data_IF_062425137393
#
_entry.id   IF_062425137393
#
_cell.length_a   1.000
_cell.length_b   1.000
_cell.length_c   1.000
_cell.angle_alpha   90.00
_cell.angle_beta   90.00
_cell.angle_gamma   90.00
#
_symmetry.space_group_name_H-M   'P 1'
#
loop_
_entity.id
_entity.type
_entity.pdbx_description
1 polymer ?
#
# COMPACT_ATOMS: atom_id res chain seq x y z
N UNK A 1 7.73 2.67 10.78
CA UNK A 1 8.45 3.63 10.18
C UNK A 1 9.79 4.10 10.44
N UNK A 2 9.85 4.58 11.83
CA UNK A 2 10.79 5.35 12.67
C UNK A 2 11.91 4.00 12.94
N UNK A 3 11.49 2.60 13.30
CA UNK A 3 12.96 1.71 13.19
C UNK A 3 13.84 1.40 12.05
N UNK A 4 13.79 2.01 10.56
CA UNK A 4 14.09 1.91 9.69
C UNK A 4 15.50 2.83 9.98
N UNK A 5 16.68 2.31 10.13
CA UNK A 5 18.13 2.75 10.56
C UNK A 5 18.19 3.43 9.03
N UNK A 6 18.23 3.51 7.76
CA UNK A 6 18.39 4.07 6.68
C UNK A 6 17.24 5.01 6.14
N UNK A 7 16.36 5.06 7.39
CA UNK A 7 14.88 6.41 6.62
C UNK A 7 15.35 7.48 6.44
N UNK A 8 16.29 8.10 7.52
CA UNK A 8 16.65 9.57 7.66
C UNK A 8 18.03 10.53 6.18
N UNK A 9 19.01 9.46 6.12
CA UNK A 9 20.06 9.19 5.04
C UNK A 9 19.32 8.77 4.09
N UNK A 10 17.85 8.15 3.66
CA UNK A 10 17.42 8.09 2.46
C UNK A 10 17.11 9.51 1.87
N UNK A 11 16.27 9.98 2.40
CA UNK A 11 15.70 11.57 2.02
C UNK A 11 16.83 12.60 1.85
N UNK A 12 18.08 11.88 2.48
CA UNK A 12 18.99 13.20 2.06
C UNK A 12 20.24 12.85 0.71
N UNK A 13 20.08 11.30 0.26
CA UNK A 13 20.12 10.70 -0.75
C UNK A 13 19.71 9.27 -1.27
N UNK A 14 18.49 9.31 -1.67
CA UNK A 14 18.14 8.52 -2.10
C UNK A 14 18.76 7.36 -3.24
N UNK A 15 19.56 7.82 -3.76
CA UNK A 15 20.50 6.63 -4.85
C UNK A 15 21.13 5.90 -4.02
N UNK A 16 21.76 6.45 -3.16
CA UNK A 16 22.83 5.72 -2.04
C UNK A 16 22.05 4.78 -1.38
N UNK A 17 20.99 5.06 -0.81
CA UNK A 17 20.10 4.45 0.44
C UNK A 17 18.58 3.70 0.25
N UNK A 18 18.19 3.78 -1.28
CA UNK A 18 17.39 3.06 -1.63
C UNK A 18 17.15 2.03 -1.00
N UNK A 19 18.28 0.82 -1.83
CA UNK A 19 17.89 -0.34 -1.88
C UNK A 19 18.07 -0.88 -0.42
N UNK A 20 18.60 -0.45 0.64
CA UNK A 20 18.45 -0.90 2.23
C UNK A 20 17.87 -0.56 2.59
N UNK A 21 17.02 0.59 2.24
CA UNK A 21 15.71 1.06 2.89
C UNK A 21 14.65 0.10 2.29
N UNK A 22 14.03 -0.20 1.24
CA UNK A 22 13.11 -0.79 0.57
C UNK A 22 13.52 -2.51 0.83
N UNK A 23 14.72 -2.68 1.13
CA UNK A 23 15.13 -4.38 1.39
C UNK A 23 14.62 -4.66 2.93
N UNK A 24 15.07 -3.32 4.03
CA UNK A 24 14.28 -3.31 5.13
C UNK A 24 12.75 -3.38 5.51
N UNK A 25 12.24 -2.09 4.48
CA UNK A 25 10.86 -2.41 4.70
C UNK A 25 10.23 -4.13 4.15
N UNK A 26 10.83 -4.28 3.32
CA UNK A 26 10.31 -5.68 2.25
C UNK A 26 10.21 -6.59 3.97
N UNK A 27 11.23 -6.63 4.47
CA UNK A 27 11.57 -7.88 5.53
C UNK A 27 10.59 -7.43 6.15
N UNK A 28 10.52 -6.53 6.92
CA UNK A 28 9.45 -6.37 8.03
C UNK A 28 8.21 -6.49 7.88
N UNK A 29 7.79 -5.80 6.69
CA UNK A 29 6.22 -6.10 6.18
C UNK A 29 5.59 -7.88 6.05
N UNK A 30 7.16 -8.08 5.51
CA UNK A 30 6.48 -9.88 5.46
C UNK A 30 6.63 -10.65 6.63
N UNK A 31 7.57 -9.94 7.51
CA UNK A 31 7.21 -11.10 8.91
C UNK A 31 5.82 -10.31 9.56
N UNK A 32 5.62 -9.40 9.67
CA UNK A 32 4.10 -8.68 9.65
C UNK A 32 3.31 -9.74 9.61
N UNK A 33 3.19 -9.88 8.22
CA UNK A 33 1.97 -10.28 6.93
C UNK A 33 1.68 -11.90 7.75
N UNK A 34 3.32 -12.58 7.53
CA UNK A 34 3.86 -14.27 8.45
C UNK A 34 2.87 -14.19 9.88
N UNK A 35 3.25 -13.17 10.35
CA UNK A 35 2.86 -13.54 12.08
C UNK A 35 1.39 -13.50 11.91
N UNK A 36 0.48 -12.16 11.24
CA UNK A 36 -0.70 -12.04 11.10
C UNK A 36 -1.55 -13.25 10.57
N UNK A 37 -0.69 -13.94 9.50
CA UNK A 37 -1.47 -15.23 9.27
C UNK A 37 -1.75 -16.37 10.36
N UNK A 38 -0.28 -16.41 10.62
CA UNK A 38 -0.42 -17.65 11.89
C UNK A 38 -1.17 -17.41 13.01
N UNK A 39 -1.09 -16.13 13.53
CA UNK A 39 -1.79 -15.59 14.93
C UNK A 39 -3.23 -15.52 14.96
N UNK A 40 -4.12 -14.70 13.66
CA UNK A 40 -4.67 -14.31 13.32
C UNK A 40 -6.02 -15.12 12.74
N UNK A 41 -5.38 -15.04 11.53
CA UNK A 41 -6.46 -15.50 10.29
C UNK A 41 -6.16 -16.75 10.06
N UNK A 42 -5.43 -17.81 10.31
CA UNK A 42 -5.89 -19.08 10.89
C UNK A 42 -6.72 -19.59 12.30
N UNK A 43 -6.90 -18.21 13.07
CA UNK A 43 -8.38 -18.44 14.28
C UNK A 43 -9.44 -17.84 13.39
N UNK A 44 -9.64 -17.96 12.07
CA UNK A 44 -11.04 -17.33 11.08
C UNK A 44 -11.57 -15.70 11.54
N UNK A 45 -10.63 -14.76 12.01
CA UNK A 45 -10.84 -13.27 12.44
C UNK A 45 -10.05 -12.83 11.52
N UNK A 46 -10.85 -11.75 10.89
CA UNK A 46 -11.03 -10.38 9.96
C UNK A 46 -9.67 -10.10 10.49
N UNK A 47 -8.72 -9.48 9.29
CA UNK A 47 -8.07 -8.14 9.36
C UNK A 47 -8.34 -6.98 8.77
N UNK A 48 -8.05 -5.57 9.24
CA UNK A 48 -8.08 -4.59 8.74
C UNK A 48 -6.22 -4.23 8.72
N UNK A 49 -5.63 -3.70 7.91
CA UNK A 49 -4.23 -3.13 7.47
C UNK A 49 -4.47 -1.84 6.98
N UNK A 50 -3.43 -0.99 7.50
CA UNK A 50 -2.87 0.11 7.04
C UNK A 50 -2.03 0.45 5.92
N UNK A 51 -1.90 -0.97 5.24
CA UNK A 51 -1.37 -1.05 4.28
C UNK A 51 -1.66 -2.57 3.31
N UNK A 52 -0.89 -2.68 2.20
CA UNK A 52 -0.40 -3.69 1.55
C UNK A 52 0.63 -3.82 0.96
N UNK A 53 1.37 -5.36 1.07
CA UNK A 53 2.76 -5.14 0.47
C UNK A 53 3.25 -4.50 -0.87
N UNK A 54 2.11 -5.05 -1.83
CA UNK A 54 2.28 -3.96 -2.98
C UNK A 54 2.90 -2.81 -2.99
N UNK A 55 2.95 -1.96 -1.87
CA UNK A 55 3.40 -0.50 -1.77
C UNK A 55 4.96 -1.19 -1.27
N UNK A 56 5.71 -2.19 -0.88
CA UNK A 56 7.30 -1.82 -1.85
C UNK A 56 7.35 -1.93 -3.18
N UNK A 57 6.76 -2.88 -4.06
CA UNK A 57 7.24 -2.72 -5.47
C UNK A 57 6.99 -1.40 -6.01
N UNK A 58 5.75 -0.48 -5.40
CA UNK A 58 5.70 0.84 -6.06
C UNK A 58 6.37 1.50 -5.43
N UNK A 59 7.46 1.72 -4.44
CA UNK A 59 7.91 2.71 -3.58
C UNK A 59 9.70 2.31 -4.72
N UNK A 60 9.88 0.77 -4.85
CA UNK A 60 11.37 0.17 -5.21
C UNK A 60 11.30 0.41 -6.66
N UNK A 61 10.22 0.78 -7.31
CA UNK A 61 10.10 1.62 -9.08
C UNK A 61 10.40 2.52 -9.07
N UNK A 62 10.36 3.34 -8.46
CA UNK A 62 10.49 4.87 -8.32
C UNK A 62 12.16 5.13 -7.53
N UNK A 63 12.85 4.57 -6.44
CA UNK A 63 13.37 4.95 -5.61
C UNK A 63 14.94 3.67 -6.47
N UNK A 64 14.60 2.68 -6.97
CA UNK A 64 15.73 1.73 -7.60
C UNK A 64 16.16 1.82 -8.64
N UNK A 65 17.71 1.89 -9.24
CA UNK A 65 18.02 1.69 -10.88
C UNK A 65 17.00 0.57 -11.39
N UNK A 66 16.63 0.32 -12.76
CA UNK A 66 16.67 -0.61 -13.61
C UNK A 66 17.16 -2.05 -12.65
N UNK A 67 18.11 -2.27 -12.66
CA UNK A 67 18.83 -3.74 -12.48
C UNK A 67 18.16 -4.11 -10.98
N UNK A 68 18.30 -3.07 -10.05
CA UNK A 68 18.42 -3.49 -8.78
C UNK A 68 16.95 -3.74 -8.57
N UNK A 69 15.71 -2.84 -8.93
CA UNK A 69 14.33 -3.13 -8.94
C UNK A 69 14.24 -4.25 -9.96
N UNK A 70 15.07 -5.13 -10.66
CA UNK A 70 14.75 -5.98 -11.09
C UNK A 70 14.93 -6.90 -10.50
N UNK A 71 16.09 -7.55 -9.28
CA UNK A 71 16.74 -8.24 -8.35
C UNK A 71 15.55 -7.99 -7.49
N UNK A 72 15.32 -6.66 -6.89
CA UNK A 72 14.37 -6.79 -5.67
C UNK A 72 12.99 -7.19 -6.30
N UNK A 73 12.73 -7.06 -7.51
CA UNK A 73 11.25 -7.79 -7.94
C UNK A 73 11.62 -9.26 -7.69
N UNK A 74 12.58 -9.87 -8.01
CA UNK A 74 12.51 -11.47 -7.50
C UNK A 74 12.28 -11.73 -6.62
N UNK A 75 13.08 -11.28 -5.11
CA UNK A 75 13.08 -11.78 -3.88
C UNK A 75 11.55 -11.46 -3.42
N UNK A 76 11.09 -10.34 -4.04
CA UNK A 76 9.40 -9.70 -3.63
C UNK A 76 8.57 -11.16 -3.75
N UNK A 77 8.66 -11.35 -5.52
CA UNK A 77 7.78 -12.61 -5.71
C UNK A 77 8.47 -13.76 -4.59
N UNK A 78 9.32 -14.12 -4.57
CA UNK A 78 9.27 -15.34 -3.21
C UNK A 78 9.12 -15.23 -2.55
N UNK A 79 8.85 -13.91 -1.56
CA UNK A 79 8.28 -13.86 -0.11
C UNK A 79 6.82 -13.74 -0.33
N UNK A 80 6.21 -12.82 -1.36
CA UNK A 80 4.72 -12.67 -1.09
C UNK A 80 3.65 -13.93 -1.81
N UNK A 81 4.46 -14.93 -2.50
CA UNK A 81 3.89 -15.93 -3.08
C UNK A 81 2.91 -17.11 -1.94
N UNK A 82 3.59 -16.89 -0.80
CA UNK A 82 2.83 -17.77 0.13
C UNK A 82 2.21 -17.16 1.57
N UNK A 83 1.45 -15.67 0.93
CA UNK A 83 1.26 -14.51 2.29
C UNK A 83 -0.07 -14.57 1.86
N UNK A 84 -0.72 -14.22 2.73
CA UNK A 84 -2.40 -14.22 2.29
C UNK A 84 -2.39 -13.11 1.48
N UNK A 85 -3.34 -13.13 0.81
CA UNK A 85 -4.36 -12.27 -0.27
C UNK A 85 -5.14 -11.16 0.34
N UNK A 86 -5.35 -9.77 0.17
CA UNK A 86 -6.79 -9.45 0.75
C UNK A 86 -7.65 -9.67 -0.04
N UNK A 87 -8.95 -9.43 0.74
CA UNK A 87 -10.41 -9.95 -0.37
C UNK A 87 -10.67 -8.18 -0.38
N UNK A 88 -10.32 -6.87 0.08
CA UNK A 88 -10.45 -5.60 -0.44
C UNK A 88 -9.83 -5.13 -0.24
N UNK A 89 -9.40 -4.06 -0.92
CA UNK A 89 -8.00 -3.14 -0.99
C UNK A 89 -8.72 -1.59 -0.91
N UNK A 90 -8.69 -0.60 0.10
CA UNK A 90 -9.16 0.56 -0.34
C UNK A 90 -8.00 1.34 -0.76
N UNK A 91 -8.28 2.12 -1.90
CA UNK A 91 -7.23 2.96 -2.69
C UNK A 91 -7.33 4.12 -1.54
N UNK A 92 -6.88 5.33 -1.08
CA UNK A 92 -7.22 6.20 -1.63
C UNK A 92 -6.25 6.89 -1.69
N UNK A 93 -7.10 7.95 -3.34
CA UNK A 93 -6.33 8.82 -3.86
C UNK A 93 -6.41 9.84 -3.73
N UNK A 94 -5.41 11.32 -3.89
CA UNK A 94 -5.37 12.39 -3.65
C UNK A 94 -4.64 13.31 -4.47
N UNK A 95 -5.02 14.30 -4.73
CA UNK A 95 -4.06 15.27 -5.94
C UNK A 95 -2.84 15.55 -4.90
N UNK A 96 -1.87 16.03 -6.01
CA UNK A 96 -0.70 16.15 -5.17
C UNK A 96 -0.65 17.38 -4.28
N UNK A 97 -1.24 18.28 -4.20
CA UNK A 97 -1.21 19.71 -3.61
C UNK A 97 -1.83 19.54 -2.04
N UNK A 98 -2.65 18.50 -2.18
CA UNK A 98 -3.50 17.67 -0.83
C UNK A 98 -2.44 17.17 0.13
N UNK A 99 -1.71 16.09 -1.11
CA UNK A 99 -0.57 15.05 -0.46
C UNK A 99 0.29 16.00 -0.06
N UNK A 100 1.36 17.13 -0.54
CA UNK A 100 2.14 17.40 0.13
C UNK A 100 1.51 18.53 1.07
N UNK A 101 0.25 19.11 1.52
CA UNK A 101 -0.14 19.89 2.45
C UNK A 101 -0.27 19.11 4.11
N UNK A 102 -0.25 17.85 3.17
CA UNK A 102 -0.78 16.83 4.46
C UNK A 102 0.19 16.13 4.95
N UNK A 103 1.36 16.20 4.53
CA UNK A 103 3.10 15.76 4.91
C UNK A 103 3.15 16.93 5.29
N UNK A 104 3.13 17.95 4.97
CA UNK A 104 3.46 19.55 5.58
C UNK A 104 3.11 18.94 7.48
N UNK A 105 1.40 19.18 7.20
CA UNK A 105 0.72 19.34 8.64
C UNK A 105 1.41 18.21 9.43
N UNK A 106 1.53 16.92 8.94
CA UNK A 106 2.32 16.11 9.65
C UNK A 106 3.59 16.29 10.43
N UNK A 107 4.54 17.15 9.64
CA UNK A 107 5.53 17.72 9.79
C UNK A 107 6.68 16.65 10.77
N UNK A 108 6.92 15.42 10.13
CA UNK A 108 7.87 14.59 10.52
C UNK A 108 9.78 15.23 9.65
N UNK A 109 10.12 15.01 11.10
CA UNK A 109 11.59 15.58 10.41
C UNK A 109 12.37 15.48 9.09
N UNK A 110 12.13 14.25 8.73
CA UNK A 110 13.07 13.68 7.87
C UNK A 110 12.05 13.97 6.38
N UNK A 111 10.59 14.79 6.29
CA UNK A 111 9.71 15.05 5.41
C UNK A 111 9.98 16.30 4.96
N UNK A 112 10.31 17.13 5.71
CA UNK A 112 10.49 18.60 5.47
C UNK A 112 10.55 18.77 4.14
N UNK A 113 11.75 17.95 3.12
CA UNK A 113 12.19 18.61 2.42
C UNK A 113 12.04 17.49 1.19
N UNK A 114 9.98 16.98 1.27
CA UNK A 114 9.83 15.92 0.35
C UNK A 114 9.72 16.50 -0.96
N UNK A 115 10.32 16.02 -2.31
CA UNK A 115 10.43 16.40 -3.48
C UNK A 115 9.23 16.23 -3.85
N UNK A 116 8.22 17.51 -4.31
CA UNK A 116 6.81 17.51 -5.42
C UNK A 116 6.80 16.01 -6.36
N UNK A 117 8.05 15.98 -7.33
CA UNK A 117 8.45 15.14 -8.18
C UNK A 117 8.15 13.82 -8.02
N UNK A 118 8.87 13.59 -6.54
CA UNK A 118 8.74 12.63 -6.00
C UNK A 118 7.56 11.99 -5.51
N UNK A 119 6.80 12.71 -4.87
CA UNK A 119 5.06 12.34 -4.74
C UNK A 119 4.59 12.30 -5.76
N UNK A 120 4.12 12.98 -7.13
CA UNK A 120 4.02 12.90 -8.29
C UNK A 120 4.25 11.82 -9.24
N UNK A 121 5.60 11.08 -9.07
CA UNK A 121 5.71 9.92 -9.62
C UNK A 121 5.25 8.74 -8.63
N UNK A 122 5.06 8.74 -7.34
CA UNK A 122 4.42 7.90 -6.56
C UNK A 122 2.99 7.74 -7.11
N UNK A 123 2.11 8.99 -7.17
CA UNK A 123 0.63 8.95 -7.61
C UNK A 123 0.79 8.31 -9.04
N UNK A 124 1.29 8.54 -9.70
CA UNK A 124 1.48 7.81 -11.39
C UNK A 124 1.70 6.22 -11.12
N UNK A 125 2.86 5.53 -10.03
CA UNK A 125 2.93 4.28 -10.02
C UNK A 125 1.73 3.59 -9.25
N UNK A 126 1.01 4.36 -8.14
CA UNK A 126 -0.09 4.03 -7.48
C UNK A 126 -1.59 3.66 -8.40
N UNK A 127 -1.15 4.44 -9.47
CA UNK A 127 -2.92 4.44 -10.58
C UNK A 127 -2.25 3.31 -11.65
N UNK A 128 -0.91 3.26 -12.08
CA UNK A 128 -0.45 2.00 -12.46
C UNK A 128 -0.76 1.19 -12.17
N UNK A 129 -0.44 0.79 -10.94
CA UNK A 129 -0.53 -0.91 -9.87
C UNK A 129 -2.15 -1.02 -9.73
N UNK A 130 -2.74 -0.18 -9.22
CA UNK A 130 -4.26 -0.09 -9.36
C UNK A 130 -5.09 -0.04 -10.27
N UNK A 131 -4.43 0.38 -11.65
CA UNK A 131 -5.30 -0.05 -12.82
C UNK A 131 -6.11 -1.60 -12.96
N UNK A 132 -7.69 -1.55 -13.67
CA UNK A 132 -8.29 -2.93 -13.65
C UNK A 132 -7.19 -3.61 -14.40
N UNK A 133 -6.23 -3.52 -15.64
CA UNK A 133 -5.88 -4.03 -16.23
C UNK A 133 -4.46 -4.62 -15.93
N UNK A 134 -4.08 -3.78 -14.52
CA UNK A 134 -2.84 -4.32 -14.27
C UNK A 134 -2.99 -5.48 -12.94
N UNK A 135 -4.09 -4.99 -12.25
CA UNK A 135 -4.54 -6.04 -11.13
C UNK A 135 -4.51 -7.26 -11.23
N UNK A 136 -4.48 -8.00 -12.03
CA UNK A 136 -4.75 -9.42 -13.07
C UNK A 136 -3.43 -10.24 -12.64
N UNK A 137 -2.44 -9.15 -12.67
CA UNK A 137 -0.54 -9.04 -12.86
C UNK A 137 -0.09 -9.04 -11.63
N UNK A 138 -0.68 -8.39 -10.88
CA UNK A 138 -0.12 -7.89 -9.60
C UNK A 138 -0.59 -8.57 -7.82
N UNK A 139 -1.66 -9.69 -8.44
CA UNK A 139 -2.71 -10.15 -6.74
C UNK A 139 -2.41 -11.80 -7.18
N UNK A 140 -1.58 -12.37 -7.79
CA UNK A 140 -1.30 -14.24 -8.21
C UNK A 140 -2.72 -14.52 -7.72
N UNK A 141 -3.18 -14.47 -8.72
CA UNK A 141 -4.41 -15.54 -8.69
C UNK A 141 -5.82 -15.50 -8.30
N UNK A 142 -5.45 -14.27 -7.03
CA UNK A 142 -6.58 -13.49 -6.39
C UNK A 142 -6.87 -12.36 -6.91
N UNK A 143 -7.83 -11.46 -7.53
CA UNK A 143 -8.67 -10.68 -7.71
C UNK A 143 -8.94 -10.02 -6.41
N UNK A 144 -8.49 -9.11 -5.37
CA UNK A 144 -9.31 -8.31 -4.62
C UNK A 144 -10.10 -7.18 -5.16
N UNK A 145 -11.42 -7.21 -4.32
CA UNK A 145 -12.36 -5.94 -5.12
C UNK A 145 -11.66 -4.57 -4.29
N UNK A 146 -11.28 -3.49 -5.58
CA UNK A 146 -10.81 -2.26 -5.15
C UNK A 146 -11.60 -1.35 -5.09
N UNK A 147 -11.54 -0.80 -4.06
CA UNK A 147 -12.55 0.71 -3.83
C UNK A 147 -11.18 1.71 -3.50
N UNK A 148 -11.63 2.89 -5.33
CA UNK A 148 -10.53 3.84 -5.22
C UNK A 148 -11.81 4.81 -4.45
N UNK A 149 -11.39 5.42 -3.70
CA UNK A 149 -11.83 6.89 -2.81
C UNK A 149 -11.13 7.89 -3.45
N UNK A 150 -11.57 9.00 -4.12
CA UNK A 150 -10.93 10.11 -4.20
C UNK A 150 -10.82 11.10 -2.63
N UNK A 151 -9.67 10.97 -2.24
CA UNK A 151 -9.65 11.24 -1.08
C UNK A 151 -9.27 12.96 -0.65
N UNK A 152 -9.41 13.76 -1.52
CA UNK A 152 -8.58 15.01 -1.78
C UNK A 152 -9.97 16.13 -1.30
N UNK A 153 -11.18 16.17 -0.95
CA UNK A 153 -11.83 16.67 -0.25
C UNK A 153 -12.40 16.28 0.81
N UNK A 154 -12.38 14.43 1.21
CA UNK A 154 -12.67 14.31 2.61
C UNK A 154 -12.06 14.56 3.60
N UNK A 155 -12.84 14.96 4.54
CA UNK A 155 -12.39 15.22 6.03
C UNK A 155 -12.53 14.38 7.14
N UNK A 156 -12.47 12.85 6.47
CA UNK A 156 -13.18 11.23 7.58
C UNK A 156 -12.75 11.30 8.98
N UNK A 157 -11.80 11.78 9.47
CA UNK A 157 -11.10 12.59 11.19
C UNK A 157 -12.42 13.42 11.86
N UNK A 158 -12.39 14.31 11.14
CA UNK A 158 -13.21 14.92 11.65
C UNK A 158 -14.86 15.56 11.65
N UNK A 159 -15.63 14.75 9.81
CA UNK A 159 -16.42 14.83 9.87
C UNK A 159 -17.14 13.26 9.31
N UNK A 160 -18.37 13.47 10.18
CA UNK A 160 -18.69 11.88 10.29
C UNK A 160 -19.44 11.54 9.08
N UNK A 161 -20.02 12.15 8.19
CA UNK A 161 -20.30 12.19 7.11
C UNK A 161 -19.88 11.59 6.39
N UNK A 162 -18.14 12.00 6.09
CA UNK A 162 -17.12 11.77 5.24
C UNK A 162 -16.24 10.03 5.71
N UNK A 163 -16.66 9.75 6.91
CA UNK A 163 -16.11 8.38 7.38
C UNK A 163 -17.55 7.37 7.32
N UNK A 164 -18.71 7.66 7.13
CA UNK A 164 -19.81 7.72 7.12
C UNK A 164 -19.72 6.66 5.56
N UNK A 165 -19.65 7.51 4.78
CA UNK A 165 -19.30 7.56 3.11
C UNK A 165 -18.61 6.21 3.02
N UNK A 166 -17.16 6.11 3.43
CA UNK A 166 -15.91 5.18 3.12
C UNK A 166 -16.66 3.80 4.06
N UNK A 167 -17.18 4.16 5.19
CA UNK A 167 -17.89 2.29 5.60
C UNK A 167 -18.70 2.30 4.81
N UNK A 168 -19.33 2.65 4.31
CA UNK A 168 -20.72 2.53 3.16
C UNK A 168 -20.28 1.72 2.21
N UNK A 169 -19.38 1.88 0.98
CA UNK A 169 -18.56 1.80 0.51
C UNK A 169 -17.81 -0.12 0.52
N UNK A 170 -17.21 0.07 1.89
CA UNK A 170 -16.70 -1.07 2.33
C UNK A 170 -17.70 -2.41 2.48
N UNK A 171 -18.95 -1.89 3.40
CA UNK A 171 -20.05 -2.75 3.79
C UNK A 171 -20.29 -3.03 2.44
N UNK A 172 -20.91 -2.56 1.45
CA UNK A 172 -20.81 -2.88 0.05
C UNK A 172 -19.92 -3.75 -0.25
N UNK A 173 -18.64 -3.76 -0.61
CA UNK A 173 -17.83 -4.70 -1.10
C UNK A 173 -17.88 -6.25 -0.23
N UNK A 174 -18.05 -5.95 1.07
CA UNK A 174 -18.54 -7.26 1.79
C UNK A 174 -19.27 -8.00 1.58
N UNK A 175 -20.24 -7.03 1.35
CA UNK A 175 -21.61 -8.02 0.65
C UNK A 175 -21.61 -8.39 -0.56
N UNK A 176 -20.88 -8.08 -1.41
CA UNK A 176 -20.61 -8.52 -2.74
C UNK A 176 -19.68 -9.78 -2.26
N UNK A 177 -18.91 -9.74 -1.81
CA UNK A 177 -17.98 -10.93 -1.00
C UNK A 177 -18.70 -12.03 -0.70
N UNK A 178 -19.77 -11.81 0.47
CA UNK A 178 -20.85 -12.62 0.74
C UNK A 178 -21.72 -13.89 -0.27
N UNK A 179 -21.97 -13.01 -1.13
CA UNK A 179 -22.98 -13.35 -2.30
C UNK A 179 -22.34 -14.50 -3.33
N UNK A 180 -20.82 -13.90 -3.45
CA UNK A 180 -20.23 -15.30 -4.43
C UNK A 180 -19.89 -16.42 -3.47
N UNK A 181 -20.06 -16.73 -2.03
CA UNK A 181 -19.87 -18.27 -1.64
C UNK A 181 -21.08 -18.53 -1.75
N UNK A 182 -22.20 -17.98 -1.64
CA UNK A 182 -23.48 -18.75 -1.95
C UNK A 182 -24.26 -19.63 -3.33
N UNK A 183 -23.15 -19.27 -4.19
CA UNK A 183 -23.31 -19.59 -5.66
C UNK A 183 -22.55 -21.25 -6.28
N UNK A 184 -22.08 -21.37 -5.27
CA UNK A 184 -21.20 -22.75 -5.47
C UNK A 184 -21.50 -24.22 -5.26
N UNK A 185 -22.64 -24.72 -5.41
CA UNK A 185 -23.29 -25.72 -4.97
C UNK A 185 -23.33 -26.71 -6.42
#
# INVERSE_FOLDING_TARGET
VEENPFLSKFYTDIKEYALQTEAFFLFNRFKQLEDTEKNVLSKSKGVVSDYHIIKNLIFAGITLDKMQFHRYKQVYNIFVNDLPQPDIIIYLNSNTDVLMKRIAMRDRSFERQMDRNYIDGLRTEYKYYFNPLSIKHNFMGKEPIIIEIDNSNLDFLNKEEDRKFIIDKVEEAISTLGGKTTCSN
#
